data_IF_508650783846
#
_entry.id   IF_508650783846
#
_cell.length_a   1.000
_cell.length_b   1.000
_cell.length_c   1.000
_cell.angle_alpha   90.00
_cell.angle_beta   90.00
_cell.angle_gamma   90.00
#
_symmetry.space_group_name_H-M   'P 1'
#
loop_
_entity.id
_entity.type
_entity.pdbx_description
1 polymer ?
#
# COMPACT_ATOMS: atom_id res chain seq x y z
N UNK A 1 10.36 12.23 5.14
CA UNK A 1 11.44 10.73 5.29
C UNK A 1 10.06 9.72 6.02
N UNK A 2 10.54 8.16 5.90
CA UNK A 2 9.48 7.22 6.34
C UNK A 2 10.53 6.54 6.89
N UNK A 3 9.72 5.97 8.14
CA UNK A 3 10.67 4.76 9.21
C UNK A 3 10.69 3.75 7.85
N UNK A 4 10.56 3.17 7.41
CA UNK A 4 11.42 2.01 6.37
C UNK A 4 12.23 2.65 5.81
N UNK A 5 12.54 3.89 4.98
CA UNK A 5 13.73 4.67 4.67
C UNK A 5 14.69 4.56 5.68
N UNK A 6 14.63 5.20 7.46
CA UNK A 6 15.36 5.53 8.45
C UNK A 6 16.22 4.40 8.70
N UNK A 7 15.09 3.33 8.60
CA UNK A 7 15.58 1.93 9.03
C UNK A 7 17.06 0.93 7.92
N UNK A 8 16.32 1.14 6.76
CA UNK A 8 17.17 1.16 5.70
C UNK A 8 18.89 1.45 5.57
N UNK A 9 18.87 2.83 6.20
CA UNK A 9 20.21 4.03 6.29
C UNK A 9 20.44 3.83 7.54
N UNK A 10 20.37 3.44 8.65
CA UNK A 10 20.45 3.81 9.39
C UNK A 10 20.57 2.05 10.26
N UNK A 11 19.94 1.02 10.30
CA UNK A 11 20.07 -0.01 11.02
C UNK A 11 19.78 -1.17 10.13
N UNK A 12 20.80 -1.62 9.12
CA UNK A 12 20.78 -2.49 8.01
C UNK A 12 20.24 -4.18 8.16
N UNK A 13 20.00 -4.17 9.69
CA UNK A 13 19.27 -5.58 9.80
C UNK A 13 17.90 -5.87 10.53
N UNK A 14 17.18 -4.67 10.68
CA UNK A 14 15.35 -4.11 10.37
C UNK A 14 15.41 -3.88 9.33
N UNK A 15 13.38 -4.62 9.32
CA UNK A 15 13.21 -4.34 8.09
C UNK A 15 11.40 -3.98 8.49
N UNK A 16 11.16 -2.92 7.55
CA UNK A 16 9.56 -2.52 7.89
C UNK A 16 9.03 -3.04 6.94
N UNK A 17 7.53 -3.70 7.41
CA UNK A 17 6.30 -4.39 6.37
C UNK A 17 4.92 -3.86 7.04
N UNK A 18 4.58 -3.16 5.76
CA UNK A 18 3.14 -2.53 5.87
C UNK A 18 1.61 -3.77 6.00
N UNK A 19 1.40 -3.78 6.75
CA UNK A 19 0.13 -4.87 6.73
C UNK A 19 -1.44 -4.20 6.75
N UNK A 20 -2.19 -4.25 5.76
CA UNK A 20 -2.78 -3.51 5.50
C UNK A 20 -4.24 -4.70 5.71
N UNK A 21 -4.69 -4.96 6.74
CA UNK A 21 -6.15 -6.21 6.43
C UNK A 21 -7.18 -5.09 6.68
N UNK A 22 -8.36 -6.27 5.58
CA UNK A 22 -9.88 -5.62 5.50
C UNK A 22 -10.36 -5.54 6.89
N UNK A 23 -11.42 -5.52 7.26
CA UNK A 23 -12.20 -5.97 8.40
C UNK A 23 -12.03 -7.13 9.30
N UNK A 24 -11.35 -7.42 9.91
CA UNK A 24 -11.30 -9.33 10.45
C UNK A 24 -12.46 -9.43 11.44
N UNK A 25 -12.46 -10.37 12.72
CA UNK A 25 -13.48 -10.91 12.88
C UNK A 25 -12.92 -10.89 14.43
N UNK A 26 -12.50 -9.85 15.12
CA UNK A 26 -12.07 -9.46 16.26
C UNK A 26 -13.10 -8.88 17.06
N UNK A 27 -12.69 -8.52 18.40
CA UNK A 27 -13.34 -7.82 19.14
C UNK A 27 -12.96 -6.07 19.65
N UNK A 28 -11.97 -5.77 18.99
CA UNK A 28 -10.87 -4.57 18.89
C UNK A 28 -11.93 -3.35 18.45
N UNK A 29 -12.35 -2.76 19.65
CA UNK A 29 -13.45 -1.72 19.61
C UNK A 29 -14.71 -1.67 19.46
N UNK A 30 -15.11 -3.14 19.62
CA UNK A 30 -16.83 -3.66 19.41
C UNK A 30 -16.48 -5.35 18.25
N UNK A 31 -17.52 -5.81 18.17
CA UNK A 31 -18.17 -7.05 17.57
C UNK A 31 -17.69 -6.64 16.14
N UNK A 32 -17.08 -7.30 15.74
CA UNK A 32 -16.34 -7.08 13.86
C UNK A 32 -16.89 -8.96 13.46
N UNK A 33 -17.91 -9.29 13.92
CA UNK A 33 -18.34 -10.90 13.77
C UNK A 33 -18.63 -10.71 11.97
N UNK A 34 -19.12 -9.75 10.79
CA UNK A 34 -18.55 -9.21 9.31
C UNK A 34 -18.08 -9.25 8.92
N UNK A 35 -16.50 -9.19 9.52
CA UNK A 35 -15.27 -9.35 9.02
C UNK A 35 -14.77 -10.72 8.23
N UNK A 36 -13.83 -10.57 7.78
CA UNK A 36 -13.39 -11.62 7.14
C UNK A 36 -12.69 -12.80 8.57
N UNK A 37 -12.97 -14.00 8.12
CA UNK A 37 -12.01 -14.84 9.72
C UNK A 37 -10.51 -14.56 9.67
N UNK A 38 -10.11 -14.07 11.28
CA UNK A 38 -9.07 -13.82 11.71
C UNK A 38 -7.96 -14.97 11.35
N UNK A 39 -8.41 -16.11 11.22
CA UNK A 39 -7.03 -17.03 10.85
C UNK A 39 -6.56 -17.67 9.59
N UNK A 40 -7.74 -17.16 8.61
CA UNK A 40 -7.34 -16.80 7.44
C UNK A 40 -6.32 -15.44 7.24
N UNK A 41 -7.09 -14.64 7.42
CA UNK A 41 -6.01 -13.09 7.19
C UNK A 41 -4.56 -13.33 7.77
N UNK A 42 -4.56 -13.70 8.67
CA UNK A 42 -3.20 -14.26 9.64
C UNK A 42 -2.34 -14.95 8.64
N UNK A 43 -2.90 -16.24 8.34
CA UNK A 43 -1.88 -16.94 7.55
C UNK A 43 -1.51 -16.74 5.94
N UNK A 44 -3.15 -15.33 5.31
CA UNK A 44 -2.39 -14.90 4.34
C UNK A 44 -1.35 -13.97 4.41
N UNK A 45 -1.68 -13.11 5.53
CA UNK A 45 0.25 -12.18 6.10
C UNK A 45 0.97 -12.97 6.11
N UNK A 46 1.31 -14.35 6.80
CA UNK A 46 2.59 -14.67 7.55
C UNK A 46 2.93 -15.61 5.69
N UNK A 47 2.09 -16.14 4.67
CA UNK A 47 2.64 -16.49 3.48
C UNK A 47 3.21 -15.19 2.64
N UNK A 48 2.94 -14.45 2.90
CA UNK A 48 3.35 -12.95 2.26
C UNK A 48 4.73 -12.30 3.10
N UNK A 49 4.51 -12.47 4.12
CA UNK A 49 5.79 -12.18 5.09
C UNK A 49 7.04 -12.54 4.84
N UNK A 50 6.93 -14.17 4.26
CA UNK A 50 7.83 -15.30 4.12
C UNK A 50 8.57 -14.85 2.66
N UNK A 51 7.70 -14.11 1.39
CA UNK A 51 7.85 -14.06 0.32
C UNK A 51 8.51 -12.55 -0.06
N UNK A 52 8.68 -11.57 1.64
CA UNK A 52 9.55 -10.46 1.90
C UNK A 52 8.76 -9.35 1.08
N UNK A 53 7.52 -9.68 0.84
CA UNK A 53 6.62 -8.89 0.08
C UNK A 53 6.49 -7.34 0.84
N UNK A 54 7.01 -6.09 0.78
CA UNK A 54 7.30 -4.94 1.40
C UNK A 54 5.93 -4.20 2.05
N UNK A 55 4.64 -4.98 1.17
CA UNK A 55 3.24 -4.25 1.44
C UNK A 55 2.36 -5.35 1.55
N UNK A 56 1.46 -5.96 2.71
CA UNK A 56 0.86 -7.09 2.47
C UNK A 56 -0.89 -6.59 2.76
N UNK A 57 -1.18 -6.94 1.83
CA UNK A 57 -2.69 -6.58 1.68
C UNK A 57 -4.06 -8.17 1.41
N UNK A 58 -4.95 -7.97 1.74
CA UNK A 58 -5.68 -8.97 2.06
C UNK A 58 -7.21 -9.31 1.52
N UNK A 59 -7.48 -10.09 0.87
CA UNK A 59 -8.88 -9.65 0.15
C UNK A 59 -9.32 -8.43 -0.64
N UNK A 60 -10.40 -8.16 0.35
CA UNK A 60 -11.13 -6.59 -0.02
C UNK A 60 -10.33 -5.57 0.04
N UNK A 61 -9.20 -5.72 1.20
CA UNK A 61 -8.60 -4.47 1.31
C UNK A 61 -7.58 -4.21 -0.05
N UNK A 62 -7.28 -5.54 -0.70
CA UNK A 62 -6.52 -5.61 -1.49
C UNK A 62 -7.52 -5.34 -3.01
N UNK A 63 -8.58 -4.72 -3.21
CA UNK A 63 -9.37 -4.14 -4.04
C UNK A 63 -9.47 -2.97 -4.03
N UNK A 64 -10.14 -2.34 -2.46
CA UNK A 64 -10.13 -0.94 -2.28
C UNK A 64 -8.73 -0.30 -2.56
N UNK A 65 -7.71 -0.96 -2.28
CA UNK A 65 -6.19 -0.38 -2.77
C UNK A 65 -6.06 -0.43 -4.34
N UNK A 66 -6.37 -1.38 -4.59
CA UNK A 66 -5.96 -1.33 -6.47
C UNK A 66 -7.13 0.03 -6.96
N UNK A 67 -8.36 0.10 -6.62
CA UNK A 67 -9.02 1.57 -6.87
C UNK A 67 -8.57 2.75 -6.58
N UNK A 68 -7.85 2.65 -5.26
CA UNK A 68 -7.02 3.65 -4.81
C UNK A 68 -5.44 4.15 -5.53
N UNK A 69 -5.11 3.15 -5.62
CA UNK A 69 -3.75 3.14 -6.21
C UNK A 69 -3.83 3.29 -7.86
N UNK A 70 -4.98 3.18 -8.40
CA UNK A 70 -5.05 3.64 -10.17
C UNK A 70 -5.95 4.68 -10.00
N UNK A 71 -6.19 5.48 -9.18
CA UNK A 71 -6.68 6.76 -9.31
C UNK A 71 -5.84 8.07 -8.93
N UNK A 72 -5.09 7.44 -8.38
CA UNK A 72 -3.86 8.07 -7.49
C UNK A 72 -2.43 8.10 -8.87
N UNK A 73 -1.77 7.03 -9.55
CA UNK A 73 -1.32 7.37 -10.97
C UNK A 73 -1.96 7.76 -12.26
N UNK A 74 -3.72 7.10 -12.18
CA UNK A 74 -3.99 8.54 -13.36
C UNK A 74 -3.65 9.83 -12.91
N UNK A 75 -4.05 10.47 -11.94
CA UNK A 75 -3.91 11.93 -11.47
C UNK A 75 -2.30 12.29 -11.79
N UNK A 76 -1.40 11.53 -10.82
CA UNK A 76 -0.03 11.79 -11.40
C UNK A 76 0.38 11.55 -13.42
N UNK A 77 -0.01 10.68 -13.91
CA UNK A 77 0.08 10.74 -14.85
C UNK A 77 -0.80 12.07 -16.05
N UNK A 78 -1.70 12.81 -15.40
CA UNK A 78 -2.31 13.32 -15.78
C UNK A 78 -1.23 14.97 -16.09
N UNK A 79 -0.57 14.49 -14.47
CA UNK A 79 0.15 15.78 -14.10
C UNK A 79 1.35 16.21 -14.90
N UNK A 80 2.50 14.86 -15.34
CA UNK A 80 3.23 14.66 -16.03
C UNK A 80 2.80 15.07 -17.18
N UNK A 81 2.10 14.43 -17.61
CA UNK A 81 1.58 15.08 -19.51
C UNK A 81 1.52 16.93 -19.33
N UNK A 82 0.78 17.46 -18.21
CA UNK A 82 0.87 18.50 -18.50
C UNK A 82 2.13 19.65 -18.33
N UNK A 83 2.77 18.77 -17.14
CA UNK A 83 4.36 19.35 -17.11
C UNK A 83 4.87 18.98 -18.45
N UNK A 84 4.67 17.93 -18.98
CA UNK A 84 5.64 17.93 -20.59
C UNK A 84 5.13 18.80 -21.49
N UNK A 85 3.81 19.07 -21.78
CA UNK A 85 3.28 19.99 -23.14
C UNK A 85 4.12 21.06 -22.38
N UNK A 86 3.62 21.81 -21.49
CA UNK A 86 4.08 22.65 -20.94
C UNK A 86 6.19 23.39 -20.89
N UNK A 87 6.66 22.54 -20.83
CA UNK A 87 7.76 22.18 -20.88
C UNK A 87 8.45 22.74 -22.78
N UNK A 88 7.85 21.86 -23.65
CA UNK A 88 7.76 21.94 -25.06
C UNK A 88 7.10 23.64 -25.58
N UNK A 89 6.32 23.47 -25.17
CA UNK A 89 5.94 24.79 -25.07
C UNK A 89 6.80 26.13 -25.06
N UNK A 90 7.60 26.29 -23.61
CA UNK A 90 8.68 27.24 -23.28
C UNK A 90 9.86 27.20 -24.13
N UNK A 91 10.19 25.41 -24.79
CA UNK A 91 11.41 25.79 -26.06
C UNK A 91 11.06 26.35 -26.97
N UNK A 92 9.54 26.90 -27.56
CA UNK A 92 9.48 26.97 -28.95
C UNK A 92 8.92 28.71 -29.02
N UNK A 93 10.16 29.25 -28.10
CA UNK A 93 10.30 30.85 -27.83
C UNK A 93 11.96 31.33 -27.57
#
# INVERSE_FOLDING_TARGET
MSLRYQLANEIPNIQAYEIIPPAVQTNLGGSHAFGEPLDDCCQATFERLKKAEQEIVYKRSDAGRKLAYREESDKQFIILNDTLKNSFQNLKH
#
